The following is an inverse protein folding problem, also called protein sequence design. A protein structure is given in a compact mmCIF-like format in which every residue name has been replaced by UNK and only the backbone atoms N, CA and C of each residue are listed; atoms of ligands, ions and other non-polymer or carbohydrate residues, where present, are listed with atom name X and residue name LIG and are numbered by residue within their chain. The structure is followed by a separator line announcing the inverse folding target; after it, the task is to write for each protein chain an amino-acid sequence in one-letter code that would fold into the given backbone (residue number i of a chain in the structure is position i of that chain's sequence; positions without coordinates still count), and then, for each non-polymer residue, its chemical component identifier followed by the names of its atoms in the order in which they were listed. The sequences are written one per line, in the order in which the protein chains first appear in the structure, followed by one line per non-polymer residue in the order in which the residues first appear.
data_IF_763248156066
#
_entry.id   IF_763248156066
#
_cell.length_a   1.000
_cell.length_b   1.000
_cell.length_c   1.000
_cell.angle_alpha   90.00
_cell.angle_beta   90.00
_cell.angle_gamma   90.00
#
_symmetry.space_group_name_H-M   'P 1'
#
loop_
_entity.id
_entity.type
_entity.pdbx_description
1 polymer ?
#
# COMPACT_ATOMS: atom_id res chain seq x y z
N UNK A 1 15.75 -25.40 6.33
CA UNK A 1 14.73 -23.36 6.00
C UNK A 1 14.56 -22.31 6.72
N UNK A 2 15.08 -21.56 6.84
CA UNK A 2 14.75 -20.66 7.96
C UNK A 2 13.83 -19.72 7.12
N UNK A 3 12.56 -19.69 7.66
CA UNK A 3 11.60 -18.44 7.02
C UNK A 3 11.55 -17.28 7.42
N UNK A 4 12.34 -16.58 6.15
CA UNK A 4 12.75 -14.69 6.78
C UNK A 4 11.47 -14.17 7.04
N UNK A 5 11.54 -13.94 8.26
CA UNK A 5 9.95 -13.34 8.93
C UNK A 5 10.02 -11.82 8.01
N UNK A 6 11.18 -11.15 7.17
CA UNK A 6 10.70 -10.33 6.50
C UNK A 6 10.30 -10.74 5.28
N UNK A 7 9.25 -11.79 5.22
CA UNK A 7 8.64 -12.25 3.65
C UNK A 7 6.73 -11.83 4.18
N UNK A 8 6.69 -11.90 5.54
CA UNK A 8 5.41 -11.97 6.17
C UNK A 8 4.63 -10.70 5.99
N UNK A 9 5.28 -9.80 5.06
CA UNK A 9 4.03 -8.26 4.86
C UNK A 9 3.30 -8.57 3.61
N UNK A 10 2.85 -9.32 3.97
CA UNK A 10 1.55 -9.74 2.72
C UNK A 10 0.74 -8.99 2.26
N UNK A 11 0.34 -8.62 0.99
CA UNK A 11 -0.87 -7.82 1.18
C UNK A 11 -2.29 -8.06 1.83
N UNK A 12 -2.28 -8.99 2.43
CA UNK A 12 -3.46 -9.87 3.50
C UNK A 12 -3.54 -8.96 4.97
N UNK A 13 -2.03 -9.12 5.51
CA UNK A 13 -1.81 -8.48 6.23
C UNK A 13 -1.94 -7.16 6.62
N UNK A 14 -1.42 -6.22 5.54
CA UNK A 14 -1.87 -5.03 5.11
C UNK A 14 -3.42 -4.93 5.09
N UNK A 15 -4.21 -5.70 4.53
CA UNK A 15 -5.86 -5.37 4.88
C UNK A 15 -6.15 -5.66 6.14
N UNK A 16 -5.81 -6.68 6.84
CA UNK A 16 -6.31 -6.89 8.29
C UNK A 16 -5.76 -5.92 9.25
N UNK A 17 -5.23 -5.35 8.79
CA UNK A 17 -4.37 -4.49 10.10
C UNK A 17 -5.21 -2.86 9.28
N UNK A 18 -5.60 -2.74 8.16
CA UNK A 18 -6.23 -1.78 7.92
C UNK A 18 -7.59 -1.68 8.49
N UNK A 19 -8.34 -2.91 8.13
CA UNK A 19 -9.59 -3.40 9.01
C UNK A 19 -9.79 -3.36 10.40
N UNK A 20 -9.20 -3.87 10.89
CA UNK A 20 -9.12 -3.57 12.47
C UNK A 20 -8.55 -2.23 12.99
N UNK A 21 -7.63 -1.57 12.48
CA UNK A 21 -7.71 0.45 12.64
C UNK A 21 -8.78 1.06 12.40
N UNK A 22 -9.60 0.72 11.64
CA UNK A 22 -10.79 1.22 11.14
C UNK A 22 -12.02 0.99 11.72
N UNK A 23 -11.79 -0.47 12.74
CA UNK A 23 -13.10 -0.58 14.23
C UNK A 23 -12.86 0.33 14.83
N UNK A 24 -11.30 1.28 15.27
CA UNK A 24 -11.23 2.61 16.23
C UNK A 24 -11.71 3.24 15.27
N UNK A 25 -10.89 4.06 14.68
CA UNK A 25 -10.78 4.91 13.61
C UNK A 25 -11.34 5.18 12.00
N UNK A 26 -12.66 5.22 12.05
CA UNK A 26 -13.39 5.03 10.94
C UNK A 26 -12.70 6.10 9.54
N UNK A 27 -12.38 6.63 9.83
CA UNK A 27 -11.46 7.69 8.64
C UNK A 27 -10.87 7.69 8.45
N UNK A 28 -9.56 6.70 9.19
CA UNK A 28 -8.07 6.75 9.01
C UNK A 28 -7.68 6.56 7.55
N UNK A 29 -6.49 7.37 7.41
CA UNK A 29 -6.12 7.40 6.11
C UNK A 29 -4.65 6.93 6.52
N UNK A 30 -4.93 5.45 4.83
CA UNK A 30 -3.60 4.80 4.82
C UNK A 30 -3.33 5.25 3.44
N UNK A 31 -1.92 5.43 3.36
CA UNK A 31 -0.83 5.37 2.51
C UNK A 31 0.15 4.22 2.15
N UNK A 32 0.09 3.78 1.13
CA UNK A 32 1.20 2.53 0.61
C UNK A 32 2.41 3.02 -0.32
N UNK A 33 3.43 2.53 0.19
CA UNK A 33 4.79 2.67 -0.44
C UNK A 33 5.54 1.14 -0.97
N UNK A 34 6.47 0.99 -1.81
CA UNK A 34 7.09 0.28 -2.45
C UNK A 34 8.29 -0.39 -0.73
N UNK A 35 8.80 0.55 -0.19
CA UNK A 35 9.91 0.29 0.58
C UNK A 35 9.97 0.98 1.38
N UNK A 36 10.71 0.46 2.29
CA UNK A 36 10.82 1.06 3.79
C UNK A 36 11.14 2.50 3.93
N UNK A 37 12.30 2.76 2.93
CA UNK A 37 12.70 3.88 3.29
C UNK A 37 11.73 5.00 2.29
N UNK A 38 10.96 4.65 1.69
CA UNK A 38 9.82 5.86 1.44
C UNK A 38 8.60 5.91 2.45
N UNK A 39 8.89 5.19 3.57
CA UNK A 39 8.03 5.36 4.61
C UNK A 39 8.47 6.66 5.29
N UNK A 40 9.63 6.38 5.42
CA UNK A 40 10.36 7.53 6.64
C UNK A 40 10.47 8.64 6.28
N UNK A 41 10.37 8.68 4.52
CA UNK A 41 10.23 10.37 3.48
C UNK A 41 8.62 10.59 3.84
N UNK A 42 8.33 9.58 3.58
CA UNK A 42 5.96 9.76 3.28
C UNK A 42 5.89 10.46 4.42
N UNK A 43 5.88 9.48 6.03
CA UNK A 43 6.01 9.81 6.95
C UNK A 43 6.23 11.59 7.75
N UNK A 44 7.36 12.05 6.98
CA UNK A 44 7.79 13.42 7.28
C UNK A 44 6.66 14.41 6.62
N UNK A 45 5.85 13.91 5.83
CA UNK A 45 5.70 14.91 4.63
C UNK A 45 3.85 14.75 5.08
N UNK A 46 3.55 14.00 5.91
CA UNK A 46 2.14 13.42 6.25
C UNK A 46 1.65 13.77 7.52
N UNK A 47 0.31 14.71 7.86
CA UNK A 47 -0.14 14.31 9.31
C UNK A 47 0.03 13.37 9.85
N UNK A 48 0.28 13.23 11.59
CA UNK A 48 -0.09 12.31 12.33
C UNK A 48 -1.05 11.15 12.18
N UNK A 49 -1.95 11.26 11.67
CA UNK A 49 -3.26 10.84 11.62
C UNK A 49 -3.26 9.66 10.46
N UNK A 50 -2.13 9.89 9.98
CA UNK A 50 -1.77 9.19 8.35
C UNK A 50 -1.30 7.88 8.52
N UNK A 51 -1.39 6.98 8.41
CA UNK A 51 -0.86 5.53 8.87
C UNK A 51 0.01 5.00 7.37
N UNK A 52 1.57 5.15 7.29
CA UNK A 52 2.10 4.96 6.01
C UNK A 52 3.04 3.71 6.34
N UNK A 53 2.42 2.61 5.54
CA UNK A 53 2.97 1.27 5.16
C UNK A 53 3.60 0.74 4.27
N UNK A 54 4.40 -0.30 3.79
CA UNK A 54 5.16 -0.48 2.67
C UNK A 54 4.78 -2.35 1.98
N UNK A 55 4.70 -2.62 0.98
CA UNK A 55 4.71 -3.51 0.81
C UNK A 55 5.37 -4.34 0.13
N UNK A 56 6.89 -4.02 0.46
CA UNK A 56 8.41 -4.53 -0.20
C UNK A 56 8.05 -4.59 -2.05
N UNK A 57 8.23 -3.57 -2.77
CA UNK A 57 8.23 -3.77 -4.13
C UNK A 57 6.68 -3.66 -4.90
N UNK A 58 6.32 -2.96 -5.80
CA UNK A 58 5.51 -2.80 -6.84
C UNK A 58 4.64 -3.94 -6.76
N UNK A 59 4.86 -5.05 -7.18
CA UNK A 59 3.97 -5.90 -7.40
C UNK A 59 2.96 -6.28 -6.58
N UNK A 60 3.41 -5.98 -4.91
CA UNK A 60 2.39 -6.16 -4.28
C UNK A 60 1.72 -5.30 -3.20
N UNK A 61 2.43 -3.28 -3.70
CA UNK A 61 1.87 -2.77 -3.68
C UNK A 61 0.59 -2.85 -4.27
N UNK A 62 0.67 -3.08 -6.05
CA UNK A 62 -1.01 -3.21 -6.56
C UNK A 62 -1.65 -4.32 -6.72
N UNK A 63 -0.97 -5.47 -5.96
CA UNK A 63 -1.41 -6.45 -5.50
C UNK A 63 -2.71 -6.30 -4.34
N UNK A 64 -2.31 -5.39 -3.39
CA UNK A 64 -2.78 -4.82 -2.52
C UNK A 64 -4.10 -3.93 -3.02
N UNK A 65 -3.85 -2.64 -3.95
CA UNK A 65 -4.80 -1.59 -4.01
C UNK A 65 -5.74 -2.84 -4.67
N UNK A 66 -5.31 -3.88 -5.89
CA UNK A 66 -6.30 -4.55 -6.12
C UNK A 66 -7.61 -5.57 -4.93
N UNK A 67 -7.03 -5.57 -4.30
CA UNK A 67 -8.24 -5.75 -2.77
C UNK A 67 -8.63 -4.71 -2.17
N UNK A 68 -7.89 -3.63 -1.82
CA UNK A 68 -8.48 -2.55 -1.47
C UNK A 68 -9.95 -1.85 -2.14
N UNK A 69 -9.75 -1.73 -3.88
CA UNK A 69 -10.61 -1.82 -4.84
C UNK A 69 -11.89 -2.54 -4.67
N UNK A 70 -11.64 -3.86 -4.75
CA UNK A 70 -12.93 -5.03 -4.42
C UNK A 70 -13.29 -4.71 -3.28
N UNK A 71 -12.11 -4.04 -1.66
CA UNK A 71 -13.32 -4.25 -0.61
C UNK A 71 -14.08 -2.61 -0.27
N UNK A 72 -15.39 -2.20 -0.40
CA UNK A 72 -16.12 -1.40 0.12
C UNK A 72 -15.87 -0.97 1.41
N UNK A 73 -15.10 -1.47 2.79
CA UNK A 73 -14.86 -1.63 3.69
C UNK A 73 -13.31 -0.36 3.64
N UNK A 74 -12.87 -0.46 2.62
CA UNK A 74 -11.79 -0.01 2.99
C UNK A 74 -11.41 1.18 2.27
N UNK A 75 -11.90 2.31 2.28
CA UNK A 75 -12.28 3.80 1.97
C UNK A 75 -10.76 4.21 2.08
N UNK A 76 -10.24 5.66 1.87
CA UNK A 76 -9.21 6.53 2.16
C UNK A 76 -7.95 5.81 2.36
N UNK A 77 -7.52 4.73 0.97
CA UNK A 77 -6.26 4.34 1.40
C UNK A 77 -5.40 4.93 -0.48
N UNK A 78 -4.27 5.00 -0.31
CA UNK A 78 -4.08 5.38 -1.54
C UNK A 78 -2.29 4.70 -1.42
N UNK A 79 -1.93 4.62 -2.77
CA UNK A 79 -0.20 3.76 -3.14
C UNK A 79 0.36 4.67 -4.07
N UNK A 80 1.35 5.14 -3.66
CA UNK A 80 2.95 5.82 -4.54
C UNK A 80 3.86 4.52 -5.01
N UNK A 81 3.77 4.52 -6.21
CA UNK A 81 4.85 3.47 -6.63
C UNK A 81 5.53 4.42 -7.93
N UNK A 82 7.20 4.23 -7.61
CA UNK A 82 8.58 4.49 -8.76
C UNK A 82 7.69 4.53 -10.08
N UNK A 83 7.99 4.82 -11.31
CA UNK A 83 7.55 5.05 -12.75
C UNK A 83 8.53 3.59 -13.52
N UNK A 84 9.79 3.73 -13.09
CA UNK A 84 10.52 2.75 -13.80
C UNK A 84 9.83 1.19 -13.59
N UNK A 85 8.50 1.03 -13.77
CA UNK A 85 8.18 -0.08 -13.70
C UNK A 85 7.53 -0.13 -15.20
N UNK A 86 7.49 0.76 -16.07
CA UNK A 86 7.07 1.00 -17.09
C UNK A 86 7.50 0.49 -18.47
N UNK A 87 8.45 -1.10 -18.41
CA UNK A 87 8.22 -1.83 -19.56
C UNK A 87 7.53 -3.32 -19.93
N UNK A 88 6.74 -3.47 -18.74
CA UNK A 88 6.46 -5.09 -18.10
C UNK A 88 4.98 -5.68 -18.43
N UNK A 89 3.77 -3.95 -17.90
CA UNK A 89 2.31 -4.19 -17.65
C UNK A 89 1.68 -3.18 -18.83
N UNK A 90 1.64 -3.05 -19.93
CA UNK A 90 0.90 -2.35 -21.28
C UNK A 90 -0.38 -3.18 -21.66
N UNK A 91 -0.92 -3.59 -20.12
CA UNK A 91 -1.89 -4.17 -20.39
C UNK A 91 -2.70 -4.51 -18.91
N UNK A 92 -2.75 -3.70 -18.00
CA UNK A 92 -2.73 -4.15 -16.33
C UNK A 92 -4.12 -3.05 -16.55
N UNK A 93 -4.89 -3.19 -15.83
CA UNK A 93 -6.42 -1.91 -16.06
C UNK A 93 -5.99 -1.24 -15.04
N UNK A 94 -6.10 -0.40 -15.16
CA UNK A 94 -6.06 1.07 -14.18
C UNK A 94 -6.84 0.80 -12.72
N UNK A 95 -5.94 1.05 -11.97
CA UNK A 95 -6.00 0.51 -10.61
C UNK A 95 -6.57 1.63 -9.50
N UNK A 96 -7.58 1.72 -9.46
CA UNK A 96 -7.93 2.81 -8.42
C UNK A 96 -6.68 3.39 -7.27
N UNK A 97 -6.60 4.62 -6.91
CA UNK A 97 -6.16 5.28 -6.16
C UNK A 97 -4.42 4.91 -5.79
N UNK A 98 -3.86 4.18 -7.03
CA UNK A 98 -2.55 3.83 -7.18
C UNK A 98 -2.35 5.64 -8.02
N UNK A 99 -0.99 5.80 -7.48
CA UNK A 99 -0.64 6.86 -8.24
C UNK A 99 1.19 6.37 -8.60
N UNK A 100 1.95 6.71 -9.57
CA UNK A 100 3.27 7.01 -9.87
C UNK A 100 4.21 8.24 -9.88
N UNK A 101 5.09 7.92 -9.35
CA UNK A 101 6.05 8.83 -9.04
C UNK A 101 7.56 8.97 -10.08
N UNK A 102 7.98 10.28 -10.04
CA UNK A 102 8.50 10.21 -11.66
C UNK A 102 10.03 10.31 -10.98
#
# INVERSE_FOLDING_TARGET
MAVNMSDYISPDRSISEMLMLREVDKDAIFIYVEGQDDIKLISRLVKPNVHVGFCKGKKKVCELMRKVENNSRLKNVVALVDKDYDELLHGDPSIENLFYTD
#
